data_IF_362164951184
#
_entry.id   IF_362164951184
#
_cell.length_a   1.000
_cell.length_b   1.000
_cell.length_c   1.000
_cell.angle_alpha   90.00
_cell.angle_beta   90.00
_cell.angle_gamma   90.00
#
_symmetry.space_group_name_H-M   'P 1'
#
loop_
_entity.id
_entity.type
_entity.pdbx_description
1 polymer ?
#
# COMPACT_ATOMS: atom_id res chain seq x y z
N UNK A 1 -0.19 7.07 -9.19
CA UNK A 1 0.75 6.52 -9.44
C UNK A 1 1.54 5.29 -8.67
N UNK A 2 1.45 4.15 -9.15
CA UNK A 2 1.91 2.59 -8.95
C UNK A 2 3.72 2.93 -9.01
N UNK A 3 4.21 2.41 -8.46
CA UNK A 3 5.44 1.88 -9.03
C UNK A 3 5.68 0.41 -8.48
N UNK A 4 5.72 -1.16 -9.09
CA UNK A 4 5.93 -2.56 -8.65
C UNK A 4 7.40 -2.43 -9.19
N UNK A 5 8.15 -3.82 -8.13
CA UNK A 5 8.85 -4.14 -7.37
C UNK A 5 8.84 -6.15 -7.97
N UNK A 6 9.81 -6.42 -8.17
CA UNK A 6 9.56 -8.04 -8.35
C UNK A 6 8.60 -8.17 -9.67
N UNK A 7 8.48 -9.72 -9.77
CA UNK A 7 7.47 -9.97 -10.88
C UNK A 7 6.18 -10.33 -10.49
N UNK A 8 5.06 -10.08 -11.43
CA UNK A 8 3.21 -10.59 -10.84
C UNK A 8 3.49 -11.78 -10.10
N UNK A 9 2.40 -12.53 -9.71
CA UNK A 9 1.58 -11.06 -9.30
C UNK A 9 1.62 -10.39 -7.79
N UNK A 10 1.65 -9.28 -8.43
CA UNK A 10 1.54 -7.88 -7.13
C UNK A 10 0.52 -8.15 -5.85
N UNK A 11 1.30 -9.51 -5.56
CA UNK A 11 0.42 -9.76 -3.94
C UNK A 11 0.66 -8.78 -2.59
N UNK A 12 1.55 -8.40 -2.77
CA UNK A 12 1.57 -7.39 -1.56
C UNK A 12 1.56 -5.58 -2.11
N UNK A 13 0.75 -4.56 -1.30
CA UNK A 13 0.78 -3.18 -1.46
C UNK A 13 1.85 -2.76 -0.37
N UNK A 14 3.44 -1.60 -0.05
CA UNK A 14 3.75 -1.22 0.38
C UNK A 14 3.30 0.24 0.42
N UNK A 15 2.90 0.98 1.64
CA UNK A 15 2.17 2.24 2.01
C UNK A 15 3.22 3.28 2.38
N UNK A 16 3.50 4.26 1.76
CA UNK A 16 4.54 5.20 2.80
C UNK A 16 4.12 5.90 3.57
N UNK A 17 5.32 6.21 4.39
CA UNK A 17 5.06 6.84 5.81
C UNK A 17 5.07 8.89 5.36
N UNK A 18 4.52 9.35 5.90
CA UNK A 18 4.16 10.94 5.99
C UNK A 18 3.44 11.06 4.88
N UNK A 19 2.12 11.89 5.55
CA UNK A 19 1.48 12.64 4.42
C UNK A 19 2.26 13.95 3.78
N UNK A 20 2.47 13.44 2.14
CA UNK A 20 4.64 14.12 1.80
C UNK A 20 5.49 13.91 1.69
N UNK A 21 5.52 12.45 2.04
CA UNK A 21 6.76 11.50 1.71
C UNK A 21 6.39 10.26 0.65
N UNK A 22 5.51 10.72 -0.17
CA UNK A 22 5.66 9.44 -1.66
C UNK A 22 7.01 8.88 -1.98
N UNK A 23 6.88 7.87 -1.97
CA UNK A 23 8.15 7.08 -2.26
C UNK A 23 9.21 6.59 -1.23
N UNK A 24 9.10 7.28 0.20
CA UNK A 24 9.97 6.46 1.00
C UNK A 24 9.90 5.60 2.04
N UNK A 25 9.15 4.93 1.01
CA UNK A 25 9.17 3.29 1.15
C UNK A 25 9.58 2.41 0.09
N UNK A 26 10.38 2.91 -0.62
CA UNK A 26 10.64 2.48 -1.62
C UNK A 26 11.80 1.01 -1.80
N UNK A 27 12.49 1.47 -0.47
CA UNK A 27 13.47 0.61 0.07
C UNK A 27 13.38 -0.71 0.78
N UNK A 28 11.66 -0.17 1.92
CA UNK A 28 10.96 -1.45 2.58
C UNK A 28 10.14 -2.61 1.29
N UNK A 29 9.84 -1.87 -0.19
CA UNK A 29 9.17 -2.35 -1.35
C UNK A 29 9.86 -3.03 -1.89
N UNK A 30 11.01 -2.76 -2.28
CA UNK A 30 11.94 -3.24 -2.84
C UNK A 30 12.37 -4.63 -2.65
N UNK A 31 12.79 -4.68 -0.91
CA UNK A 31 13.11 -5.83 -0.11
C UNK A 31 12.08 -6.93 0.42
N UNK A 32 10.78 -6.28 0.29
CA UNK A 32 9.23 -6.90 -0.06
C UNK A 32 9.39 -7.42 -1.67
N UNK A 33 10.23 -7.05 -2.70
CA UNK A 33 9.61 -7.54 -3.97
C UNK A 33 10.88 -8.52 -4.23
N UNK A 34 12.06 -8.95 -3.48
CA UNK A 34 12.37 -10.13 -3.35
C UNK A 34 12.29 -11.28 -2.92
N UNK A 35 10.66 -11.28 -2.37
CA UNK A 35 9.80 -12.38 -1.99
C UNK A 35 8.49 -12.58 -2.76
N UNK A 36 7.99 -11.22 -3.03
CA UNK A 36 7.04 -11.53 -4.11
C UNK A 36 6.48 -10.03 -4.80
N UNK A 37 5.80 -10.25 -6.38
CA UNK A 37 5.67 -8.71 -6.45
C UNK A 37 4.93 -8.07 -5.76
N UNK A 38 5.52 -6.41 -5.53
CA UNK A 38 4.93 -5.42 -4.56
C UNK A 38 4.26 -4.32 -5.37
N UNK A 39 3.62 -3.53 -5.02
CA UNK A 39 2.91 -2.31 -5.60
C UNK A 39 3.28 -1.50 -4.63
N UNK A 40 3.95 -0.16 -4.80
CA UNK A 40 4.44 1.30 -4.22
C UNK A 40 3.16 2.30 -4.29
N UNK A 41 2.20 1.84 -4.22
CA UNK A 41 1.02 2.98 -4.18
C UNK A 41 1.64 4.44 -3.90
N UNK A 42 1.76 5.72 -4.89
CA UNK A 42 1.89 7.06 -4.24
C UNK A 42 0.45 7.77 -3.93
N UNK A 43 0.43 7.58 -2.89
CA UNK A 43 -0.89 8.88 -2.43
C UNK A 43 -0.57 10.50 -2.26
N UNK A 44 -1.52 10.57 -2.53
CA UNK A 44 -1.98 12.43 -2.88
C UNK A 44 -2.94 13.10 -2.34
N UNK A 45 -3.81 12.38 -1.76
CA UNK A 45 -4.84 12.88 -1.33
C UNK A 45 -4.67 13.57 -0.04
N UNK A 46 -5.96 14.96 0.40
CA UNK A 46 -5.74 16.00 0.91
C UNK A 46 -6.75 15.30 2.40
N UNK A 47 -7.75 14.82 2.12
CA UNK A 47 -8.35 14.07 3.23
C UNK A 47 -7.85 12.32 3.94
N UNK A 48 -8.36 12.17 4.42
CA UNK A 48 -8.07 10.79 5.04
C UNK A 48 -8.85 9.78 4.11
N UNK A 49 -10.48 10.44 4.05
CA UNK A 49 -11.13 9.75 3.04
C UNK A 49 -10.84 9.93 1.30
N UNK A 50 -10.02 10.93 0.78
CA UNK A 50 -9.78 10.87 0.03
C UNK A 50 -8.50 9.89 -0.76
N UNK A 51 -7.57 9.54 0.77
CA UNK A 51 -6.39 9.10 0.58
C UNK A 51 -7.26 7.20 0.60
N UNK A 52 -8.18 6.74 1.17
CA UNK A 52 -8.87 5.55 1.46
C UNK A 52 -9.29 5.37 -0.38
N UNK A 53 -9.61 6.50 -0.77
CA UNK A 53 -10.73 6.32 -1.86
C UNK A 53 -9.25 5.77 -3.26
N UNK A 54 -8.43 7.09 -3.05
CA UNK A 54 -7.16 6.83 -3.99
C UNK A 54 -6.61 5.58 -3.50
N UNK A 55 -6.24 4.97 -3.11
CA UNK A 55 -5.70 3.56 -2.36
C UNK A 55 -6.36 2.75 -2.99
N UNK A 56 -7.71 2.55 -2.75
CA UNK A 56 -8.61 1.62 -2.89
C UNK A 56 -8.05 1.52 -4.17
N UNK A 57 -8.80 2.14 -5.22
CA UNK A 57 -8.35 2.67 -6.93
C UNK A 57 -6.95 2.06 -7.46
N UNK A 58 -6.05 2.29 -6.14
CA UNK A 58 -4.84 2.27 -7.13
C UNK A 58 -4.50 0.32 -6.61
N UNK A 59 -5.12 -0.32 -5.54
CA UNK A 59 -4.90 -1.79 -5.30
C UNK A 59 -5.47 -2.05 -6.51
N UNK A 60 -6.75 -2.06 -6.77
CA UNK A 60 -7.83 -2.13 -7.89
C UNK A 60 -7.21 -2.44 -8.89
N UNK A 61 -5.98 -1.29 -9.81
CA UNK A 61 -5.63 -0.89 -10.57
C UNK A 61 -4.64 -2.05 -10.50
N UNK A 62 -3.88 -2.78 -10.11
CA UNK A 62 -2.51 -3.18 -9.64
C UNK A 62 -2.90 -5.02 -9.51
N UNK A 63 -4.64 -4.91 -9.50
CA UNK A 63 -5.04 -6.41 -10.13
C UNK A 63 -4.59 -7.24 -9.33
N UNK A 64 -4.38 -7.27 -7.93
CA UNK A 64 -4.02 -8.57 -6.74
C UNK A 64 -4.63 -8.09 -5.61
N UNK A 65 -6.12 -7.82 -5.47
CA UNK A 65 -7.11 -8.09 -4.52
C UNK A 65 -7.77 -9.54 -4.27
N UNK A 66 -7.88 -9.88 -2.60
CA UNK A 66 -7.34 -8.97 -1.35
C UNK A 66 -5.65 -9.07 -1.73
N UNK A 67 -5.17 -8.01 -1.15
CA UNK A 67 -3.50 -7.74 -0.83
C UNK A 67 -3.24 -7.61 0.40
N UNK A 68 -1.77 -8.31 0.79
CA UNK A 68 -1.00 -7.99 1.56
C UNK A 68 -0.57 -6.45 1.78
N UNK A 69 -1.07 -6.06 2.87
CA UNK A 69 -1.28 -4.28 2.86
C UNK A 69 -0.04 -3.97 4.16
N UNK A 70 1.45 -3.95 3.96
CA UNK A 70 2.14 -3.06 4.91
C UNK A 70 2.26 -1.40 4.54
N UNK A 71 2.10 -1.02 5.95
CA UNK A 71 2.01 0.28 6.42
C UNK A 71 3.34 0.43 7.03
N UNK A 72 3.95 1.75 6.98
CA UNK A 72 5.65 2.40 7.76
C UNK A 72 5.11 3.82 8.01
N UNK A 73 4.83 3.58 9.57
CA UNK A 73 4.26 5.24 10.15
C UNK A 73 3.17 5.74 9.92
N UNK A 74 3.07 6.75 9.28
CA UNK A 74 2.17 6.97 8.87
C UNK A 74 1.17 6.45 7.85
N UNK A 75 1.72 5.33 7.02
CA UNK A 75 1.25 4.40 6.13
C UNK A 75 1.17 3.03 6.70
N UNK A 76 1.34 2.75 8.20
CA UNK A 76 0.58 2.40 8.86
C UNK A 76 -0.79 2.74 9.61
N UNK A 77 -0.73 3.92 10.14
CA UNK A 77 -2.42 4.51 10.22
C UNK A 77 -3.37 4.31 8.97
N UNK A 78 -2.75 4.57 7.89
CA UNK A 78 -3.34 4.37 6.72
C UNK A 78 -3.96 3.41 6.00
N UNK A 79 -3.06 2.52 6.72
CA UNK A 79 -3.07 1.23 6.02
C UNK A 79 -4.37 0.55 7.20
N UNK A 80 -4.66 0.39 8.34
CA UNK A 80 -5.06 0.05 9.34
C UNK A 80 -6.14 0.48 8.92
N UNK A 81 -6.78 2.26 8.71
CA UNK A 81 -8.28 2.68 8.30
C UNK A 81 -8.24 2.14 7.36
N UNK A 82 -7.34 1.47 6.22
CA UNK A 82 -8.31 1.15 4.89
C UNK A 82 -8.52 -0.23 5.00
N UNK A 83 -8.11 -0.82 5.81
CA UNK A 83 -8.27 -2.40 6.33
C UNK A 83 -9.95 -1.99 7.18
N UNK A 84 -9.94 -1.47 7.78
CA UNK A 84 -11.41 -1.28 8.67
C UNK A 84 -12.22 -0.74 7.65
N UNK A 85 -12.37 -0.04 6.28
CA UNK A 85 -13.01 0.34 5.70
C UNK A 85 -13.37 -0.49 4.60
N UNK A 86 -12.50 -1.50 4.69
CA UNK A 86 -12.93 -2.37 2.91
C UNK A 86 -11.97 -3.81 3.43
N UNK A 87 -12.26 -4.53 4.43
CA UNK A 87 -11.55 -6.02 5.18
C UNK A 87 -11.71 -7.01 3.95
N UNK A 88 -11.98 -6.63 2.84
CA UNK A 88 -12.60 -7.77 2.09
C UNK A 88 -11.50 -7.41 0.93
N UNK A 89 -10.97 -6.57 1.39
CA UNK A 89 -9.71 -6.38 0.48
C UNK A 89 -8.18 -6.49 0.90
N UNK A 90 -8.34 -6.82 1.79
CA UNK A 90 -6.92 -7.00 2.93
C UNK A 90 -6.99 -8.27 3.38
N UNK A 91 -5.78 -9.47 2.65
CA UNK A 91 -5.30 -10.73 2.76
C UNK A 91 -4.98 -10.43 4.83
N UNK A 92 -3.77 -9.37 4.31
CA UNK A 92 -3.16 -9.62 5.97
C UNK A 92 -2.73 -8.05 6.16
N UNK A 93 -2.60 -7.57 7.26
CA UNK A 93 -1.59 -6.69 7.67
C UNK A 93 -0.59 -6.33 8.09
N UNK A 94 0.30 -5.98 7.66
CA UNK A 94 1.28 -5.48 8.50
C UNK A 94 1.88 -4.09 9.02
N UNK A 95 2.10 -3.67 10.12
CA UNK A 95 2.51 -2.54 10.72
C UNK A 95 4.00 -2.42 11.11
N UNK A 96 4.41 -1.26 10.23
CA UNK A 96 5.96 -1.25 11.37
C UNK A 96 5.88 0.40 11.01
N UNK A 97 6.30 0.54 12.71
CA UNK A 97 6.64 1.64 13.32
C UNK A 97 7.68 2.48 12.35
#
# INVERSE_FOLDING_TARGET
MIRYYGDPPYRAAVIHGGPGAPGSAAGLAAMAGEICGVSEPMQSGKSIRELIVELKGQLEEAGNVPVILIGHSWGAFLAALFAGAHPEMVEKLILVG
#
